data_IF_161955505040
#
_entry.id   IF_161955505040
#
_cell.length_a   1.000
_cell.length_b   1.000
_cell.length_c   1.000
_cell.angle_alpha   90.00
_cell.angle_beta   90.00
_cell.angle_gamma   90.00
#
_symmetry.space_group_name_H-M   'P 1'
#
loop_
_entity.id
_entity.type
_entity.pdbx_description
1 polymer ?
#
# COMPACT_ATOMS: atom_id res chain seq x y z
N UNK A 1 -3.32 -30.53 -45.64
CA UNK A 1 -2.89 -31.82 -45.71
C UNK A 1 -1.50 -31.67 -45.13
N UNK A 2 -0.87 -32.44 -44.08
CA UNK A 2 0.10 -33.74 -44.17
C UNK A 2 1.35 -33.43 -44.81
N UNK A 3 2.35 -33.56 -44.02
CA UNK A 3 3.12 -34.42 -43.32
C UNK A 3 4.40 -34.12 -43.17
N UNK A 4 4.78 -34.28 -41.99
CA UNK A 4 6.04 -34.78 -41.40
C UNK A 4 7.78 -34.72 -42.11
N UNK A 5 8.41 -34.44 -41.58
CA UNK A 5 9.96 -35.01 -41.17
C UNK A 5 10.63 -35.44 -42.73
N UNK A 6 11.65 -35.29 -42.55
CA UNK A 6 13.46 -36.33 -42.73
C UNK A 6 14.38 -35.26 -42.90
N UNK A 7 14.98 -35.33 -41.44
CA UNK A 7 16.44 -36.23 -41.10
C UNK A 7 17.37 -35.77 -42.09
N UNK A 8 18.58 -35.27 -41.56
CA UNK A 8 20.21 -35.58 -42.10
C UNK A 8 20.95 -35.18 -41.08
N UNK A 9 21.52 -36.59 -40.80
CA UNK A 9 22.66 -36.88 -39.46
C UNK A 9 23.80 -36.79 -40.70
N UNK A 10 25.00 -36.61 -40.54
CA UNK A 10 26.18 -36.36 -41.40
C UNK A 10 27.44 -35.23 -40.34
N UNK A 11 27.80 -35.24 -39.21
CA UNK A 11 29.10 -36.69 -39.17
C UNK A 11 30.00 -36.82 -40.41
N UNK A 12 30.09 -36.07 -41.32
CA UNK A 12 31.18 -36.52 -42.70
C UNK A 12 31.74 -35.02 -43.15
N UNK A 13 32.53 -34.71 -42.28
CA UNK A 13 33.67 -33.88 -42.74
C UNK A 13 34.33 -33.28 -41.40
N UNK A 14 35.88 -33.86 -41.32
CA UNK A 14 36.26 -34.05 -40.17
C UNK A 14 37.43 -32.45 -39.99
N UNK A 15 37.42 -31.92 -38.84
CA UNK A 15 38.63 -31.44 -38.14
C UNK A 15 39.49 -30.48 -39.00
N UNK A 16 38.89 -29.29 -38.32
CA UNK A 16 40.35 -28.25 -37.76
C UNK A 16 39.85 -26.81 -37.03
N UNK A 17 40.53 -26.44 -36.01
CA UNK A 17 40.72 -24.89 -35.37
C UNK A 17 39.87 -24.51 -34.61
N UNK A 18 39.66 -24.04 -33.24
CA UNK A 18 38.99 -23.76 -32.63
C UNK A 18 38.90 -22.15 -32.73
N UNK A 19 37.31 -21.47 -33.10
CA UNK A 19 37.44 -20.20 -32.62
C UNK A 19 35.61 -20.20 -32.21
N UNK A 20 35.60 -19.86 -30.89
CA UNK A 20 34.28 -19.33 -30.29
C UNK A 20 33.61 -18.35 -31.18
N UNK A 21 32.40 -18.32 -31.84
CA UNK A 21 31.76 -17.43 -32.46
C UNK A 21 31.60 -16.24 -31.31
N UNK A 22 31.92 -15.04 -31.20
CA UNK A 22 31.90 -13.91 -30.90
C UNK A 22 29.96 -13.44 -30.79
N UNK A 23 29.02 -13.44 -30.19
CA UNK A 23 27.89 -12.76 -30.48
C UNK A 23 27.74 -11.80 -31.12
N UNK A 24 27.32 -11.77 -32.52
CA UNK A 24 27.15 -10.57 -32.95
C UNK A 24 25.98 -9.94 -32.15
N UNK A 25 26.93 -8.58 -32.21
CA UNK A 25 25.84 -7.81 -31.39
C UNK A 25 24.19 -7.79 -31.95
N UNK A 26 23.50 -7.83 -30.95
CA UNK A 26 21.94 -7.54 -31.38
C UNK A 26 21.77 -6.28 -31.03
N UNK A 27 21.22 -5.62 -31.77
CA UNK A 27 20.55 -4.25 -31.88
C UNK A 27 19.94 -4.27 -30.20
N UNK A 28 19.81 -3.01 -29.06
CA UNK A 28 19.05 -3.20 -28.11
C UNK A 28 17.35 -3.26 -29.22
N UNK A 29 16.99 -4.12 -28.11
CA UNK A 29 15.54 -4.02 -28.64
C UNK A 29 15.03 -2.28 -28.34
N UNK A 30 14.35 -1.97 -29.06
CA UNK A 30 14.32 -0.55 -29.11
C UNK A 30 13.19 -0.47 -27.11
N UNK A 31 13.62 0.73 -26.57
CA UNK A 31 13.25 1.14 -25.38
C UNK A 31 11.34 0.75 -25.51
N UNK A 32 11.18 0.04 -24.59
CA UNK A 32 9.74 -0.36 -24.84
C UNK A 32 8.84 1.58 -24.15
N UNK A 33 7.71 1.66 -25.15
CA UNK A 33 7.56 2.92 -24.79
C UNK A 33 7.40 3.67 -23.37
N UNK A 34 7.78 4.34 -22.39
CA UNK A 34 7.12 5.06 -21.38
C UNK A 34 6.07 5.31 -21.41
N UNK A 35 5.30 4.21 -20.77
CA UNK A 35 3.88 4.83 -20.79
C UNK A 35 3.90 6.45 -20.34
N UNK A 36 2.84 6.84 -21.06
CA UNK A 36 2.65 8.70 -20.37
C UNK A 36 2.10 8.39 -19.34
N UNK A 37 3.17 9.52 -18.48
CA UNK A 37 2.72 9.42 -17.24
C UNK A 37 1.59 10.34 -16.86
N UNK A 38 0.29 9.58 -16.42
CA UNK A 38 -1.18 10.41 -16.23
C UNK A 38 -0.91 11.76 -16.14
N UNK A 39 -1.48 12.91 -16.28
CA UNK A 39 -1.56 14.35 -15.23
C UNK A 39 -2.71 14.25 -14.33
N UNK A 40 -2.95 14.13 -12.90
CA UNK A 40 -3.65 14.47 -11.82
C UNK A 40 -4.41 16.06 -12.37
N UNK A 41 -5.67 15.81 -12.48
CA UNK A 41 -6.69 16.94 -12.59
C UNK A 41 -6.59 17.59 -11.31
N UNK A 42 -6.81 19.00 -11.66
CA UNK A 42 -6.77 20.12 -10.48
C UNK A 42 -8.16 19.90 -10.02
N UNK A 43 -7.75 20.15 -8.60
CA UNK A 43 -9.24 19.99 -7.58
C UNK A 43 -10.04 20.66 -8.09
N UNK A 44 -11.67 20.56 -8.45
CA UNK A 44 -13.10 20.99 -8.32
C UNK A 44 -13.51 21.11 -7.47
N UNK A 45 -13.49 22.06 -6.15
CA UNK A 45 -14.46 21.91 -5.01
C UNK A 45 -15.79 22.02 -5.57
N UNK A 46 -16.58 22.74 -6.26
CA UNK A 46 -18.21 22.54 -6.55
C UNK A 46 -18.26 20.82 -7.03
N UNK A 47 -17.41 20.28 -7.73
CA UNK A 47 -18.18 19.23 -8.02
C UNK A 47 -17.22 18.11 -6.85
N UNK A 48 -16.50 18.36 -5.96
CA UNK A 48 -16.87 17.18 -4.78
C UNK A 48 -18.12 17.56 -3.57
N UNK A 49 -17.96 18.91 -3.63
CA UNK A 49 -19.16 19.02 -2.44
C UNK A 49 -20.21 18.89 -3.35
N UNK A 50 -20.55 19.06 -4.57
CA UNK A 50 -21.66 18.18 -5.29
C UNK A 50 -21.44 16.44 -5.32
N UNK A 51 -20.67 16.13 -5.20
CA UNK A 51 -20.68 14.72 -5.07
C UNK A 51 -20.79 14.35 -3.22
N UNK A 52 -20.49 14.83 -2.60
CA UNK A 52 -21.12 15.49 -1.21
C UNK A 52 -22.41 15.24 -0.97
N UNK A 53 -22.70 16.24 -1.32
CA UNK A 53 -24.56 16.61 -1.11
C UNK A 53 -25.36 15.08 -1.49
N UNK A 54 -24.58 14.13 -2.20
CA UNK A 54 -25.56 13.07 -2.47
C UNK A 54 -26.20 12.07 -1.52
N UNK A 55 -24.96 12.37 -0.41
CA UNK A 55 -25.17 11.46 0.59
C UNK A 55 -25.94 12.48 1.67
N UNK A 56 -27.07 11.81 1.96
CA UNK A 56 -28.08 12.41 2.75
C UNK A 56 -27.73 12.16 4.45
N UNK A 57 -27.58 10.61 4.22
CA UNK A 57 -26.65 9.89 5.56
C UNK A 57 -25.36 10.67 6.06
N UNK A 58 -25.54 11.04 7.31
CA UNK A 58 -24.29 11.66 8.14
C UNK A 58 -23.43 10.49 8.01
N UNK A 59 -22.06 10.96 7.87
CA UNK A 59 -21.35 9.58 7.96
C UNK A 59 -20.25 10.18 8.53
N UNK A 60 -20.56 9.33 10.36
CA UNK A 60 -19.93 9.54 11.28
C UNK A 60 -18.52 8.54 11.44
N UNK A 61 -17.88 8.57 12.24
CA UNK A 61 -16.53 8.29 12.59
C UNK A 61 -17.61 6.55 13.04
N UNK A 62 -18.95 6.90 14.33
CA UNK A 62 -19.27 5.58 14.87
C UNK A 62 -20.12 4.78 13.51
N UNK A 63 -20.68 5.89 12.67
CA UNK A 63 -21.42 5.16 11.36
C UNK A 63 -20.57 4.12 10.73
N UNK A 64 -19.22 4.22 10.05
CA UNK A 64 -18.34 3.84 9.64
C UNK A 64 -17.86 2.76 10.72
N UNK A 65 -17.82 2.50 11.95
CA UNK A 65 -17.61 1.34 12.57
C UNK A 65 -18.75 0.45 12.69
N UNK A 66 -19.77 1.04 12.84
CA UNK A 66 -21.31 -0.33 12.83
C UNK A 66 -21.30 -0.14 11.07
N UNK A 67 -21.02 0.00 10.16
CA UNK A 67 -21.21 -0.27 9.01
C UNK A 67 -19.90 -1.36 8.67
N UNK A 68 -18.61 -1.43 9.51
CA UNK A 68 -17.75 -2.61 9.19
C UNK A 68 -18.36 -3.95 9.28
N UNK A 69 -18.44 -4.83 8.30
CA UNK A 69 -18.05 -6.15 8.60
C UNK A 69 -17.29 -6.96 9.41
N UNK A 70 -16.09 -6.33 9.79
CA UNK A 70 -15.48 -7.08 10.84
C UNK A 70 -15.53 -6.24 12.07
N UNK A 71 -15.83 -6.80 13.04
CA UNK A 71 -15.53 -5.99 14.36
C UNK A 71 -14.72 -5.68 14.78
N UNK A 72 -14.60 -3.82 15.22
CA UNK A 72 -13.72 -3.17 15.60
C UNK A 72 -13.14 -3.32 17.08
N UNK A 73 -12.69 -3.96 17.52
CA UNK A 73 -12.32 -3.59 18.91
C UNK A 73 -12.13 -2.43 19.81
N UNK A 74 -12.61 -2.41 20.97
CA UNK A 74 -12.83 -0.99 21.91
C UNK A 74 -11.19 -1.11 22.25
N UNK A 75 -10.33 -2.20 22.43
CA UNK A 75 -8.98 -1.83 22.27
C UNK A 75 -8.28 -1.76 21.19
N UNK A 76 -8.20 -0.93 20.80
CA UNK A 76 -7.70 0.31 20.19
C UNK A 76 -6.53 -0.40 19.34
N UNK A 77 -5.30 -0.74 20.39
CA UNK A 77 -3.76 -1.56 20.34
C UNK A 77 -4.05 -2.62 19.51
N UNK A 78 -5.11 -3.51 19.59
CA UNK A 78 -5.20 -4.28 18.37
C UNK A 78 -5.40 -4.01 17.18
N UNK A 79 -5.82 -2.89 16.68
CA UNK A 79 -6.59 -2.62 15.43
C UNK A 79 -5.38 -2.79 14.35
N UNK A 80 -4.01 -3.06 15.04
CA UNK A 80 -3.17 -2.82 13.91
C UNK A 80 -2.97 -4.31 13.20
N UNK A 81 -2.90 -5.13 14.28
CA UNK A 81 -2.56 -6.74 14.07
C UNK A 81 -4.13 -7.26 13.36
N UNK A 82 -5.41 -6.75 13.89
CA UNK A 82 -6.39 -6.97 13.38
C UNK A 82 -6.19 -7.03 11.75
N UNK A 83 -6.04 -5.75 11.40
CA UNK A 83 -6.12 -5.26 9.83
C UNK A 83 -5.16 -6.33 9.29
N UNK A 84 -3.45 -6.16 9.78
CA UNK A 84 -3.01 -6.72 8.94
C UNK A 84 -3.29 -8.52 8.77
N UNK A 85 -3.93 -8.76 9.58
CA UNK A 85 -4.20 -10.55 9.79
C UNK A 85 -5.89 -10.72 8.68
N UNK A 86 -6.77 -9.68 8.86
CA UNK A 86 -7.79 -9.64 7.73
C UNK A 86 -7.55 -9.19 6.66
N UNK A 87 -6.50 -8.54 6.11
CA UNK A 87 -6.12 -8.19 4.57
C UNK A 87 -4.87 -8.95 3.93
N UNK A 88 -4.14 -9.67 4.95
CA UNK A 88 -3.00 -10.17 3.97
C UNK A 88 -2.64 -11.46 4.42
N UNK A 89 -2.41 -12.79 3.41
CA UNK A 89 -2.61 -13.99 3.19
C UNK A 89 -1.48 -14.21 4.83
N UNK A 90 -1.57 -15.57 5.43
CA UNK A 90 -0.99 -16.13 5.99
C UNK A 90 0.21 -15.86 5.65
N UNK A 91 1.51 -15.79 6.68
CA UNK A 91 2.65 -15.93 6.37
C UNK A 91 3.34 -14.48 5.41
N UNK A 92 2.53 -13.67 4.94
CA UNK A 92 3.24 -12.45 4.69
C UNK A 92 3.68 -11.20 5.57
N UNK A 93 5.28 -10.60 4.84
CA UNK A 93 5.65 -10.29 5.73
C UNK A 93 5.33 -8.50 5.28
N UNK A 94 5.28 -7.62 6.31
CA UNK A 94 4.59 -6.31 6.13
C UNK A 94 5.78 -5.52 6.73
N UNK A 95 6.50 -4.83 6.47
CA UNK A 95 7.27 -3.88 7.15
C UNK A 95 6.65 -2.57 8.12
N UNK A 96 6.73 -2.18 9.16
CA UNK A 96 6.09 -1.31 10.30
C UNK A 96 7.75 -0.39 10.46
N UNK A 97 7.20 0.88 10.66
CA UNK A 97 7.74 2.61 10.63
C UNK A 97 7.27 3.29 11.97
N UNK A 98 8.48 3.25 12.60
CA UNK A 98 8.66 4.78 13.76
C UNK A 98 8.61 5.84 12.87
N UNK A 99 9.85 5.79 12.10
CA UNK A 99 10.27 6.48 11.37
C UNK A 99 10.40 6.93 10.14
N UNK A 100 9.59 7.53 9.46
CA UNK A 100 9.10 7.50 8.32
C UNK A 100 10.59 7.33 7.03
N UNK A 101 11.31 7.84 7.34
CA UNK A 101 12.38 7.89 6.25
C UNK A 101 13.64 6.83 6.47
N UNK A 102 13.34 5.59 7.48
CA UNK A 102 14.07 4.60 7.52
C UNK A 102 13.70 3.61 6.76
N UNK A 103 14.61 2.46 6.94
CA UNK A 103 14.29 1.04 6.30
C UNK A 103 13.40 0.13 6.92
N UNK A 104 12.43 0.72 7.37
CA UNK A 104 11.45 -0.45 8.81
C UNK A 104 12.40 -0.38 9.73
N UNK A 105 11.79 -0.56 11.10
CA UNK A 105 11.87 -0.85 12.49
C UNK A 105 11.26 -2.09 13.01
N UNK A 106 9.90 -2.29 12.01
CA UNK A 106 9.86 -4.24 12.54
C UNK A 106 9.02 -4.74 10.93
N UNK A 107 9.30 -5.99 11.88
CA UNK A 107 8.10 -6.74 10.39
C UNK A 107 7.58 -7.44 11.24
N UNK A 108 6.35 -7.00 10.61
CA UNK A 108 4.98 -8.50 11.27
C UNK A 108 4.97 -9.45 10.38
N UNK A 109 4.85 -10.71 10.46
CA UNK A 109 4.29 -11.35 9.68
C UNK A 109 3.04 -12.20 10.16
N UNK A 110 2.40 -12.27 9.15
CA UNK A 110 0.64 -12.35 9.38
C UNK A 110 0.70 -14.20 9.46
N UNK A 111 0.06 -13.89 11.06
CA UNK A 111 -0.51 -15.24 11.55
C UNK A 111 0.78 -15.67 12.84
N UNK A 112 2.27 -14.73 12.60
CA UNK A 112 3.09 -15.19 13.46
C UNK A 112 3.45 -14.21 14.62
N UNK A 113 3.27 -13.33 13.93
CA UNK A 113 3.76 -11.34 14.71
C UNK A 113 4.66 -10.72 14.75
N UNK A 114 5.29 -10.13 15.09
CA UNK A 114 6.13 -8.95 15.17
C UNK A 114 7.54 -8.97 15.49
N UNK A 115 8.24 -8.59 14.74
CA UNK A 115 9.61 -8.93 14.37
C UNK A 115 10.63 -7.07 14.73
N UNK A 116 11.60 -7.04 15.42
CA UNK A 116 12.44 -5.76 15.64
C UNK A 116 13.34 -6.21 14.64
N UNK A 117 13.73 -5.34 13.77
CA UNK A 117 14.64 -5.71 12.55
C UNK A 117 15.91 -4.54 12.99
N UNK A 118 16.98 -5.01 12.54
CA UNK A 118 18.34 -4.34 12.58
C UNK A 118 18.41 -3.04 11.21
N UNK A 119 19.46 -2.48 12.04
CA UNK A 119 19.46 -0.77 10.36
C UNK A 119 20.08 -1.16 9.93
N UNK A 120 20.84 -2.55 9.54
CA UNK A 120 21.99 -3.11 8.94
C UNK A 120 21.61 -4.07 8.17
N UNK A 121 22.08 -4.58 6.88
CA UNK A 121 22.32 -5.96 6.54
C UNK A 121 23.02 -6.93 7.56
N UNK A 122 22.65 -8.36 7.19
CA UNK A 122 23.41 -8.85 8.56
C UNK A 122 22.82 -9.17 10.01
N UNK A 123 21.93 -8.41 10.26
CA UNK A 123 21.50 -8.14 11.25
C UNK A 123 20.38 -9.20 11.45
N UNK A 124 20.05 -10.39 12.46
CA UNK A 124 18.89 -11.16 12.44
C UNK A 124 17.85 -10.76 13.31
N UNK A 125 16.53 -10.80 12.85
CA UNK A 125 15.83 -10.30 13.23
C UNK A 125 15.63 -10.88 14.87
N UNK A 126 14.60 -9.83 15.72
CA UNK A 126 14.12 -10.35 16.84
C UNK A 126 12.90 -10.22 17.10
N UNK A 127 12.59 -11.04 17.93
CA UNK A 127 10.93 -11.56 17.84
C UNK A 127 10.48 -10.22 18.86
N UNK A 128 9.13 -9.71 18.52
CA UNK A 128 8.71 -8.82 19.38
C UNK A 128 7.84 -9.17 20.27
N UNK A 129 7.57 -8.56 21.31
CA UNK A 129 6.18 -9.17 21.98
C UNK A 129 4.38 -8.48 21.62
N UNK A 130 4.84 -7.40 20.59
CA UNK A 130 3.92 -6.42 19.85
C UNK A 130 4.14 -5.58 18.38
N UNK A 131 3.56 -4.95 18.10
CA UNK A 131 3.90 -4.01 17.65
C UNK A 131 4.22 -2.65 17.67
N UNK A 132 4.81 -1.30 17.68
CA UNK A 132 4.74 -0.17 18.57
C UNK A 132 3.89 0.36 18.80
N UNK A 133 3.41 0.84 19.83
CA UNK A 133 2.48 1.81 20.27
C UNK A 133 1.96 3.02 19.68
N UNK A 134 3.74 3.37 19.23
CA UNK A 134 3.25 5.07 18.85
C UNK A 134 4.41 5.24 18.23
N UNK A 135 4.72 6.62 17.76
CA UNK A 135 5.84 7.29 17.09
C UNK A 135 5.82 8.93 16.91
N UNK A 136 6.92 9.51 16.91
CA UNK A 136 6.47 10.45 17.14
C UNK A 136 5.97 11.39 15.99
N UNK A 137 5.91 10.71 14.80
CA UNK A 137 4.86 11.78 13.69
C UNK A 137 4.13 10.34 13.27
N UNK A 138 3.88 9.31 14.35
CA UNK A 138 2.99 7.96 13.90
C UNK A 138 3.84 7.18 13.70
N UNK A 139 3.06 6.00 13.49
CA UNK A 139 3.34 4.36 13.10
C UNK A 139 3.01 4.57 11.43
N UNK A 140 3.35 4.09 10.37
CA UNK A 140 3.12 3.83 9.22
C UNK A 140 3.60 2.33 8.63
N UNK A 141 2.57 1.39 7.98
CA UNK A 141 3.61 0.36 7.22
C UNK A 141 3.20 0.43 5.91
N UNK A 142 4.25 -0.48 5.12
CA UNK A 142 3.98 -0.51 3.55
C UNK A 142 2.91 -1.30 3.07
N UNK A 143 2.45 -0.70 2.21
CA UNK A 143 0.83 -1.68 2.04
C UNK A 143 1.24 -2.91 0.96
N UNK A 144 2.49 -2.91 0.62
CA UNK A 144 3.00 -4.26 0.04
C UNK A 144 3.73 -4.64 0.71
N UNK A 145 3.55 -6.37 0.83
CA UNK A 145 3.71 -6.97 1.37
C UNK A 145 5.30 -7.28 0.63
N UNK A 146 6.42 -7.99 1.83
CA UNK A 146 7.78 -7.71 1.13
C UNK A 146 8.66 -9.66 1.37
N UNK A 147 9.52 -9.42 0.67
CA UNK A 147 10.52 -10.75 0.80
C UNK A 147 10.98 -10.78 2.18
N UNK A 148 11.28 -9.68 2.99
CA UNK A 148 12.30 -9.83 4.24
C UNK A 148 13.74 -9.23 4.30
N UNK A 149 14.22 -9.92 2.31
CA UNK A 149 15.17 -9.57 2.84
C UNK A 149 16.00 -7.84 2.38
N UNK A 150 16.83 -7.66 2.27
CA UNK A 150 18.02 -6.41 1.45
C UNK A 150 18.30 -6.98 0.31
N UNK A 151 17.69 -5.79 -0.58
CA UNK A 151 17.86 -5.91 -2.01
C UNK A 151 18.92 -4.60 -2.41
N UNK A 152 19.60 -4.67 -3.27
CA UNK A 152 20.28 -3.72 -3.81
C UNK A 152 19.41 -2.74 -4.78
N UNK A 153 19.38 -1.14 -4.65
CA UNK A 153 18.26 -0.51 -4.69
C UNK A 153 18.88 0.31 -5.70
N UNK A 154 17.99 0.09 -7.09
CA UNK A 154 18.50 0.59 -8.33
C UNK A 154 18.78 2.29 -8.49
N UNK A 155 17.54 3.10 -7.90
CA UNK A 155 17.64 4.19 -6.94
C UNK A 155 18.38 4.83 -6.33
N UNK A 156 19.46 4.20 -5.86
CA UNK A 156 20.48 4.86 -4.47
C UNK A 156 21.69 3.84 -5.11
N UNK A 157 22.86 4.65 -4.89
CA UNK A 157 24.36 4.24 -5.21
C UNK A 157 25.13 5.09 -3.55
N UNK A 158 26.35 4.53 -3.52
CA UNK A 158 27.09 5.03 -2.91
C UNK A 158 28.33 5.86 -3.49
N UNK A 159 28.96 6.72 -2.85
CA UNK A 159 30.02 7.44 -2.87
C UNK A 159 30.75 6.85 -4.47
N UNK A 160 31.03 5.51 -4.35
CA UNK A 160 32.05 4.49 -5.43
C UNK A 160 31.26 4.26 -6.60
N UNK A 161 29.61 4.37 -6.32
CA UNK A 161 28.59 3.90 -7.76
C UNK A 161 27.95 2.58 -7.59
N UNK A 162 28.16 1.85 -6.14
CA UNK A 162 27.63 0.88 -6.10
C UNK A 162 26.62 0.90 -5.54
N UNK A 163 25.31 -0.23 -6.05
CA UNK A 163 24.17 0.08 -5.45
C UNK A 163 24.01 -0.65 -4.16
N UNK A 164 23.34 0.41 -3.21
CA UNK A 164 23.05 0.77 -1.41
C UNK A 164 21.99 -0.37 -1.49
N UNK A 165 21.61 -1.20 -0.65
CA UNK A 165 21.31 -1.83 -0.40
C UNK A 165 19.97 -1.94 0.28
N UNK A 166 18.66 -1.68 0.10
CA UNK A 166 17.13 -1.51 0.61
C UNK A 166 16.34 -2.68 0.86
N UNK A 167 15.18 -2.33 1.85
CA UNK A 167 14.09 -3.52 2.31
C UNK A 167 12.86 -2.69 1.78
N UNK A 168 12.90 -1.45 0.70
CA UNK A 168 11.95 -0.93 1.08
C UNK A 168 11.54 0.01 -0.36
N UNK A 169 11.84 -0.50 -1.08
CA UNK A 169 11.51 -0.51 -2.91
C UNK A 169 10.79 -1.71 -3.76
N UNK A 170 10.26 -1.45 -4.96
CA UNK A 170 9.96 -2.38 -5.13
C UNK A 170 10.22 -3.40 -5.67
N UNK A 171 11.31 -3.68 -6.18
CA UNK A 171 11.92 -4.98 -5.72
C UNK A 171 12.18 -5.73 -4.59
N UNK A 172 12.02 -4.88 -3.40
CA UNK A 172 11.89 -5.68 -2.59
C UNK A 172 10.32 -6.66 -2.26
N UNK A 173 9.27 -6.08 -2.83
CA UNK A 173 8.14 -6.62 -2.77
C UNK A 173 7.43 -7.34 -3.61
N UNK A 174 6.87 -8.71 -2.99
CA UNK A 174 6.24 -9.78 -3.43
C UNK A 174 4.63 -9.39 -4.57
N UNK A 175 4.21 -8.41 -3.93
CA UNK A 175 2.99 -8.11 -4.43
C UNK A 175 2.56 -6.84 -4.26
N UNK A 176 1.73 -5.99 -5.06
CA UNK A 176 1.15 -4.50 -4.63
C UNK A 176 -0.83 -4.56 -4.42
N UNK A 177 -1.16 -5.25 -3.52
CA UNK A 177 -2.81 -5.75 -3.45
C UNK A 177 -3.89 -4.60 -2.74
N UNK A 178 -2.99 -3.50 -2.83
CA UNK A 178 -3.61 -2.02 -1.94
C UNK A 178 -3.19 -0.72 -2.58
N UNK A 179 -4.07 0.35 -3.29
CA UNK A 179 -4.12 1.14 -3.62
C UNK A 179 -4.73 2.58 -2.29
N UNK A 180 -3.95 3.27 -1.88
CA UNK A 180 -4.26 4.71 -1.15
C UNK A 180 -4.94 5.41 -1.36
N UNK A 181 -5.91 5.77 -0.93
CA UNK A 181 -7.03 6.74 -1.55
C UNK A 181 -7.04 8.18 0.53
N UNK A 182 -5.92 9.16 -0.15
CA UNK A 182 -6.02 9.91 0.91
C UNK A 182 -6.79 11.32 0.55
N UNK A 183 -7.14 12.23 1.24
CA UNK A 183 -7.28 13.58 0.95
C UNK A 183 -6.55 14.52 1.99
N UNK A 184 -5.55 15.73 1.69
CA UNK A 184 -5.01 16.78 2.46
C UNK A 184 -5.67 18.12 2.20
N UNK A 185 -6.70 17.85 1.22
CA UNK A 185 -7.45 19.10 0.67
C UNK A 185 -8.96 19.63 0.66
N UNK A 186 -9.05 18.21 1.43
CA UNK A 186 -10.82 18.26 1.52
C UNK A 186 -10.61 18.37 2.90
N UNK A 187 -12.28 18.52 3.77
CA UNK A 187 -12.20 17.97 4.80
C UNK A 187 -12.88 16.66 5.18
N UNK A 188 -12.89 16.14 5.97
CA UNK A 188 -12.86 14.71 6.57
C UNK A 188 -14.23 14.49 6.38
N UNK A 189 -15.27 15.17 6.79
CA UNK A 189 -16.77 14.96 6.17
C UNK A 189 -17.09 14.70 4.70
N UNK A 190 -16.76 15.89 4.24
CA UNK A 190 -16.68 15.63 2.37
C UNK A 190 -16.15 14.79 1.77
N UNK A 191 -14.64 14.42 2.48
CA UNK A 191 -13.73 13.15 1.98
C UNK A 191 -14.45 11.70 2.46
N UNK A 192 -14.97 11.47 3.08
CA UNK A 192 -15.93 10.27 4.34
C UNK A 192 -16.92 10.35 3.07
N UNK A 193 -18.03 11.27 2.84
CA UNK A 193 -19.10 11.09 1.36
C UNK A 193 -18.82 11.04 0.32
N UNK A 194 -17.68 11.18 -0.40
CA UNK A 194 -16.97 10.93 -1.19
C UNK A 194 -16.52 9.25 -0.52
N UNK A 195 -15.88 9.01 -0.49
CA UNK A 195 -15.18 7.85 -0.22
C UNK A 195 -16.47 6.62 -0.23
N UNK A 196 -17.54 6.76 0.52
CA UNK A 196 -18.72 5.68 1.21
C UNK A 196 -19.68 5.38 -0.40
N UNK A 197 -19.34 6.27 -1.30
CA UNK A 197 -20.44 6.24 -2.40
C UNK A 197 -19.53 5.59 -3.56
N UNK A 198 -18.39 5.29 -3.46
CA UNK A 198 -17.39 4.48 -4.05
C UNK A 198 -17.97 3.53 -4.17
N UNK A 199 -17.88 2.40 -5.84
CA UNK A 199 -18.34 1.61 -6.34
C UNK A 199 -16.53 0.85 -6.33
N UNK A 200 -15.90 1.31 -6.29
CA UNK A 200 -14.13 0.84 -5.82
C UNK A 200 -14.55 -0.60 -4.32
N UNK A 201 -13.53 -1.28 -4.40
CA UNK A 201 -13.39 -2.20 -3.20
C UNK A 201 -12.46 -1.83 -2.45
N UNK A 202 -13.38 -0.54 -1.51
CA UNK A 202 -12.52 -0.17 -0.57
C UNK A 202 -12.76 -1.69 1.10
N UNK A 203 -11.69 -1.49 1.17
CA UNK A 203 -11.33 -2.81 2.56
C UNK A 203 -11.38 -2.12 3.28
N UNK A 204 -10.36 -1.36 3.76
CA UNK A 204 -10.32 -0.17 4.92
C UNK A 204 -10.57 0.81 4.59
N UNK A 205 -10.78 1.91 5.96
CA UNK A 205 -10.87 3.13 6.51
C UNK A 205 -10.62 3.46 7.60
N UNK A 206 -9.48 4.72 7.42
CA UNK A 206 -8.72 4.99 8.89
C UNK A 206 -8.13 6.24 9.09
N UNK A 207 -8.34 6.71 10.44
CA UNK A 207 -7.39 8.16 10.58
C UNK A 207 -6.21 8.05 10.45
N UNK A 208 -5.49 9.32 9.94
CA UNK A 208 -3.99 9.76 10.04
C UNK A 208 -3.41 9.58 11.33
N UNK A 209 -4.57 9.79 12.74
CA UNK A 209 -4.18 10.57 13.93
C UNK A 209 -3.58 11.96 13.38
N UNK A 210 -4.42 12.95 12.52
CA UNK A 210 -4.32 14.03 12.35
C UNK A 210 -5.67 14.55 11.84
N UNK A 211 -5.90 15.01 10.59
CA UNK A 211 -6.80 16.00 9.51
C UNK A 211 -7.33 14.69 8.94
N UNK A 212 -6.12 13.99 8.19
CA UNK A 212 -6.78 13.06 6.83
C UNK A 212 -7.25 11.65 7.67
N UNK A 213 -8.08 11.57 6.56
CA UNK A 213 -8.54 10.11 6.41
C UNK A 213 -7.51 9.46 5.29
N UNK A 214 -7.85 8.03 5.71
CA UNK A 214 -7.29 7.47 4.54
C UNK A 214 -8.10 5.97 3.85
N UNK A 215 -8.01 5.44 2.93
CA UNK A 215 -9.10 4.11 2.30
C UNK A 215 -7.63 3.50 1.92
N UNK A 216 -7.97 1.93 1.88
CA UNK A 216 -7.42 0.98 1.11
C UNK A 216 -8.32 0.59 -0.10
N UNK A 217 -8.33 0.43 -1.10
CA UNK A 217 -8.61 0.10 -2.20
C UNK A 217 -8.04 -1.55 -2.91
N UNK A 218 -8.58 -2.50 -3.10
CA UNK A 218 -7.92 -3.60 -3.36
C UNK A 218 -7.70 -3.73 -5.04
N UNK A 219 -6.34 -3.80 -5.50
CA UNK A 219 -6.35 -3.91 -6.55
C UNK A 219 -5.60 -5.45 -7.50
N UNK A 220 -5.16 -5.62 -6.37
CA UNK A 220 -4.81 -7.47 -6.97
C UNK A 220 -3.17 -7.34 -7.66
N UNK A 221 -2.95 -6.28 -7.52
CA UNK A 221 -1.54 -6.53 -8.77
C UNK A 221 -0.23 -6.81 -8.31
N UNK A 222 0.14 -7.71 -9.15
CA UNK A 222 1.10 -9.03 -8.76
C UNK A 222 2.82 -7.98 -9.61
N UNK A 223 2.33 -6.82 -9.87
CA UNK A 223 4.14 -6.10 -10.31
C UNK A 223 3.65 -4.89 -10.29
N UNK A 224 4.78 -4.05 -10.26
CA UNK A 224 4.58 -2.39 -10.35
C UNK A 224 3.79 -1.59 -11.23
N UNK A 225 4.07 -2.52 -12.63
CA UNK A 225 3.98 -2.08 -14.15
C UNK A 225 2.02 -1.83 -13.99
N UNK A 226 1.60 -3.78 -13.58
CA UNK A 226 0.19 -3.25 -13.39
C UNK A 226 -0.62 -2.66 -12.27
N UNK A 227 -0.03 -2.43 -11.51
CA UNK A 227 -0.41 -1.37 -10.64
C UNK A 227 -0.37 -0.17 -10.96
N UNK A 228 0.37 0.62 -11.73
CA UNK A 228 0.55 1.64 -12.17
C UNK A 228 -0.42 1.67 -13.32
N UNK A 229 -0.85 0.96 -14.23
CA UNK A 229 -1.80 0.86 -14.89
C UNK A 229 -3.27 0.91 -14.46
N UNK A 230 -3.55 0.29 -13.09
CA UNK A 230 -4.89 0.19 -12.65
C UNK A 230 -4.84 1.71 -12.02
N UNK A 231 -3.50 1.95 -11.54
CA UNK A 231 -3.75 3.39 -10.63
C UNK A 231 -4.24 4.41 -11.79
N UNK A 232 -3.74 4.60 -12.49
CA UNK A 232 -4.15 5.83 -13.87
C UNK A 232 -5.60 6.03 -13.93
N UNK A 233 -6.15 5.18 -13.84
CA UNK A 233 -7.79 5.32 -14.07
C UNK A 233 -8.57 5.58 -12.43
N UNK A 234 -7.88 5.78 -11.57
CA UNK A 234 -7.90 6.57 -10.32
C UNK A 234 -7.89 7.81 -10.20
N UNK A 235 -6.35 7.91 -10.46
CA UNK A 235 -5.89 9.02 -10.35
C UNK A 235 -6.65 10.19 -11.99
N UNK A 236 -7.02 9.88 -12.74
CA UNK A 236 -8.22 10.52 -13.57
C UNK A 236 -9.44 10.91 -12.63
N UNK A 237 -9.98 9.97 -12.06
CA UNK A 237 -11.34 9.84 -11.90
C UNK A 237 -11.33 10.34 -10.02
N UNK A 238 -10.50 9.90 -9.82
CA UNK A 238 -10.65 10.97 -8.14
C UNK A 238 -9.88 11.97 -7.87
N UNK A 239 -8.52 12.47 -9.03
CA UNK A 239 -7.73 13.47 -8.19
C UNK A 239 -8.57 14.88 -8.50
N UNK A 240 -9.68 15.26 -9.62
CA UNK A 240 -10.55 16.37 -9.58
C UNK A 240 -10.94 16.61 -8.60
N UNK A 241 -11.47 15.72 -7.45
CA UNK A 241 -12.46 15.46 -6.51
C UNK A 241 -11.61 15.27 -4.70
N UNK A 242 -10.37 15.53 -5.15
CA UNK A 242 -9.71 15.84 -3.59
C UNK A 242 -8.37 14.74 -3.45
N UNK A 243 -8.96 13.28 -3.89
CA UNK A 243 -7.57 12.21 -3.89
C UNK A 243 -6.34 12.56 -4.35
N UNK A 244 -5.41 12.64 -3.50
CA UNK A 244 -3.90 12.84 -3.24
C UNK A 244 -3.63 12.10 -4.57
N UNK A 245 -3.24 12.19 -5.48
CA UNK A 245 -2.01 11.48 -6.33
C UNK A 245 -1.10 10.89 -6.49
N UNK A 246 -0.53 11.87 -5.55
CA UNK A 246 1.14 11.81 -4.89
C UNK A 246 1.09 10.64 -3.94
N UNK A 247 -0.25 10.09 -3.41
CA UNK A 247 -0.10 9.00 -2.23
C UNK A 247 -0.45 7.58 -3.46
N UNK A 248 -1.02 7.99 -4.19
CA UNK A 248 -1.38 6.70 -5.51
C UNK A 248 0.06 6.19 -6.15
N UNK A 249 0.86 5.49 -5.33
CA UNK A 249 1.86 4.60 -5.74
C UNK A 249 2.25 3.09 -5.06
N UNK A 250 2.81 2.41 -5.93
CA UNK A 250 2.78 0.84 -5.55
C UNK A 250 3.50 0.33 -4.50
N UNK A 251 4.40 1.27 -4.21
CA UNK A 251 4.76 1.11 -2.64
C UNK A 251 5.13 2.25 -2.00
N UNK A 252 3.80 2.29 -1.10
CA UNK A 252 3.21 3.45 -0.06
C UNK A 252 3.18 3.06 0.97
N UNK A 253 3.80 4.34 1.80
CA UNK A 253 3.56 3.97 3.20
C UNK A 253 2.07 4.10 3.94
N UNK A 254 1.20 3.55 4.41
CA UNK A 254 0.25 4.27 4.96
C UNK A 254 0.12 4.13 6.81
N UNK A 255 -0.80 4.25 7.32
CA UNK A 255 -0.79 4.27 8.84
C UNK A 255 -1.43 3.40 9.03
N UNK A 256 -0.62 2.74 10.43
CA UNK A 256 -0.86 1.34 10.85
C UNK A 256 -2.13 2.04 12.17
N UNK A 257 -3.23 1.46 12.37
CA UNK A 257 -3.85 1.46 13.21
C UNK A 257 -4.06 0.94 14.22
N UNK A 258 -4.48 1.71 15.54
CA UNK A 258 -4.37 1.33 17.01
C UNK A 258 -2.71 1.80 17.43
N UNK A 259 -2.31 2.98 16.96
CA UNK A 259 -0.74 3.39 17.26
C UNK A 259 -1.34 5.03 17.45
N UNK A 260 -0.18 5.68 18.39
CA UNK A 260 -0.37 6.59 18.70
C UNK A 260 0.29 7.75 17.85
N UNK A 261 0.18 8.68 17.25
CA UNK A 261 1.48 9.52 16.82
C UNK A 261 1.06 11.12 17.68
N UNK A 262 2.42 11.20 18.00
CA UNK A 262 3.02 12.30 19.18
C UNK A 262 3.14 14.12 18.47
N UNK A 263 3.10 14.14 17.35
CA UNK A 263 3.20 15.26 16.85
C UNK A 263 3.13 15.24 15.33
N UNK A 264 3.59 16.42 14.69
CA UNK A 264 3.87 16.57 13.20
C UNK A 264 5.24 17.16 13.13
N UNK A 265 5.33 16.81 11.67
CA UNK A 265 6.72 18.09 11.12
C UNK A 265 5.65 18.84 10.43
N UNK A 266 6.40 20.52 10.23
CA UNK A 266 5.37 21.02 9.65
C UNK A 266 6.06 21.44 8.15
N UNK A 267 6.18 22.20 7.19
CA UNK A 267 6.16 22.49 5.89
C UNK A 267 7.54 22.79 5.79
N UNK A 268 8.00 23.64 6.44
CA UNK A 268 9.82 23.14 6.73
C UNK A 268 10.37 22.69 7.55
N UNK A 269 9.81 21.32 8.33
CA UNK A 269 10.26 20.37 8.09
C UNK A 269 10.59 20.50 9.94
N UNK A 270 10.22 21.83 10.58
CA UNK A 270 10.14 21.82 12.05
C UNK A 270 8.95 20.72 12.68
N UNK A 271 9.88 19.49 13.91
CA UNK A 271 8.70 18.87 14.47
C UNK A 271 7.66 19.64 15.54
N UNK A 272 6.70 19.46 15.87
CA UNK A 272 5.33 19.59 16.83
C UNK A 272 5.34 18.91 17.61
N UNK A 273 5.37 19.19 18.38
CA UNK A 273 4.84 17.43 19.38
C UNK A 273 3.34 17.99 19.86
N UNK A 274 2.31 17.31 20.01
CA UNK A 274 0.84 17.58 20.55
C UNK A 274 1.23 17.39 21.82
N UNK A 275 -0.37 18.39 22.43
CA UNK A 275 -0.27 18.48 23.48
C UNK A 275 -0.90 16.79 24.23
N UNK A 276 -1.25 16.56 23.46
CA UNK A 276 -1.96 15.12 23.95
C UNK A 276 -2.11 13.95 22.33
N UNK A 277 -0.94 12.89 22.35
CA UNK A 277 -0.97 12.11 21.55
C UNK A 277 -2.17 11.71 20.42
N UNK A 278 -2.20 11.53 19.50
CA UNK A 278 -3.87 11.07 18.71
C UNK A 278 -3.90 9.84 17.80
N UNK A 279 -4.90 9.62 18.20
CA UNK A 279 -4.78 7.58 17.94
C UNK A 279 -4.93 7.76 16.54
N UNK A 280 -4.29 6.90 15.69
CA UNK A 280 -4.63 6.38 13.96
C UNK A 280 -6.03 5.41 14.83
N UNK A 281 -7.24 5.71 14.53
CA UNK A 281 -8.26 5.43 14.19
C UNK A 281 -8.68 4.36 13.31
N UNK A 282 -8.72 3.28 13.51
CA UNK A 282 -9.68 2.14 12.31
C UNK A 282 -10.83 2.57 12.72
N UNK A 283 -11.74 3.22 11.32
CA UNK A 283 -12.91 2.97 11.08
C UNK A 283 -13.75 2.29 10.61
N UNK A 284 -13.33 1.68 9.49
CA UNK A 284 -14.02 0.48 8.42
C UNK A 284 -13.26 -0.73 8.40
N UNK A 285 -13.68 -2.09 8.07
CA UNK A 285 -12.42 -3.07 7.45
C UNK A 285 -13.69 -4.43 7.33
N UNK A 286 -13.27 -3.82 5.77
CA UNK A 286 -13.93 -5.62 4.69
C UNK A 286 -13.22 -5.69 4.16
N UNK A 287 -12.45 -7.34 4.32
CA UNK A 287 -11.70 -8.24 3.59
C UNK A 287 -12.04 -8.47 2.35
N UNK A 288 -13.64 -8.66 2.67
CA UNK A 288 -14.37 -9.57 1.51
C UNK A 288 -15.03 -7.83 0.17
N UNK A 289 -14.48 -7.03 0.68
CA UNK A 289 -15.16 -6.09 -0.41
C UNK A 289 -14.87 -6.18 -1.71
N UNK A 290 -15.64 -6.23 -3.18
CA UNK A 290 -16.05 -6.12 -4.02
C UNK A 290 -16.59 -4.98 -4.91
N UNK A 291 -15.84 -4.85 -6.57
CA UNK A 291 -16.76 -4.01 -6.99
C UNK A 291 -17.46 -4.01 -7.44
N UNK A 292 -17.99 -2.68 -7.74
CA UNK A 292 -19.75 -2.21 -7.51
C UNK A 292 -20.70 -2.29 -6.23
N UNK A 293 -20.33 -2.53 -5.00
CA UNK A 293 -20.72 -2.47 -3.95
C UNK A 293 -19.91 -1.37 -3.00
N UNK A 294 -20.89 0.01 -2.88
CA UNK A 294 -20.28 0.81 -2.26
C UNK A 294 -20.49 0.72 -0.30
N UNK A 295 -19.66 1.46 0.08
CA UNK A 295 -20.02 1.17 1.70
C UNK A 295 -21.48 2.13 1.81
N UNK A 296 -21.62 2.86 1.16
CA UNK A 296 -23.38 3.36 1.65
C UNK A 296 -24.71 2.72 1.00
N UNK A 297 -24.04 1.58 0.57
CA UNK A 297 -25.59 0.78 0.34
C UNK A 297 -25.29 -0.74 1.12
N UNK A 298 -24.16 -1.17 2.03
CA UNK A 298 -24.16 -2.14 2.83
C UNK A 298 -24.88 -1.84 4.29
N UNK A 299 -25.84 -2.48 4.69
CA UNK A 299 -26.25 -3.28 6.42
C UNK A 299 -25.26 -2.49 6.96
N UNK A 300 -25.60 -1.98 8.65
CA UNK A 300 -24.89 -1.88 9.35
C UNK A 300 -24.93 -3.37 9.89
N UNK A 301 -23.80 -3.73 10.56
CA UNK A 301 -22.88 -4.91 11.43
C UNK A 301 -24.11 -5.13 12.07
N UNK A 302 -25.15 -6.07 12.51
CA UNK A 302 -25.36 -6.72 12.99
C UNK A 302 -24.76 -7.13 14.63
N UNK A 303 -25.33 -6.10 15.38
CA UNK A 303 -24.62 -6.67 16.63
C UNK A 303 -24.97 -7.97 17.11
N UNK A 304 -24.02 -9.27 17.47
CA UNK A 304 -24.60 -10.48 18.25
C UNK A 304 -25.35 -10.29 19.24
N UNK A 305 -26.74 -10.17 19.76
CA UNK A 305 -27.06 -10.21 20.84
C UNK A 305 -26.02 -11.07 21.55
N UNK A 306 -25.56 -10.44 22.89
CA UNK A 306 -25.23 -11.12 23.70
C UNK A 306 -25.94 -12.72 24.36
N UNK A 307 -25.69 -13.45 23.74
CA UNK A 307 -26.74 -14.45 24.81
C UNK A 307 -26.84 -14.46 26.27
N UNK A 308 -27.11 -14.88 27.10
CA UNK A 308 -28.17 -16.07 26.46
C UNK A 308 -27.16 -17.59 26.12
#
# INVERSE_FOLDING_TARGET
MRVLYRAISAEERGTRGTRKPTPKYQRPLPATPKARKVQAEALNEDLALALAARVEEEITFDWLKSHSPVEIPDNNRACGELLLNELYPTGSRILVFTAFASQGQYMYVVGDGAYKLGRKPGVAPVKAPRLPAGGDSGVWYLTAPITGKWEPNPGKRDAMGNLMPGRRHAACCTSFPYLVLESDVLTADVWLKILVQLADPIVAVYTSGGKSVHALVKVSAATPEEFNAIKAEYVLRLSSVGADAAAITPVRLSRLPGCMRHGASGENGTYFKYDKPRLQELLYLNPAAVPGVPILTMPARKTRKAGQ
#
